data_IF_195763513660
#
_entry.id   IF_195763513660
#
_cell.length_a   1.000
_cell.length_b   1.000
_cell.length_c   1.000
_cell.angle_alpha   90.00
_cell.angle_beta   90.00
_cell.angle_gamma   90.00
#
_symmetry.space_group_name_H-M   'P 1'
#
loop_
_entity.id
_entity.type
_entity.pdbx_description
1 polymer ?
#
# COMPACT_ATOMS: atom_id res chain seq x y z
N UNK A 1 -75.67 60.73 10.92
CA UNK A 1 -75.03 59.50 11.05
C UNK A 1 -74.00 59.57 9.82
N UNK A 2 -72.85 59.43 10.15
CA UNK A 2 -72.40 58.85 9.22
C UNK A 2 -71.06 57.51 9.15
N UNK A 3 -71.29 56.73 8.16
CA UNK A 3 -70.76 55.15 8.37
C UNK A 3 -69.12 55.18 7.46
N UNK A 4 -68.45 54.85 8.52
CA UNK A 4 -67.04 54.76 8.07
C UNK A 4 -66.85 53.49 7.23
N UNK A 5 -66.27 53.78 6.11
CA UNK A 5 -65.82 52.50 5.18
C UNK A 5 -63.88 52.38 5.41
N UNK A 6 -63.89 51.03 5.77
CA UNK A 6 -62.36 50.63 6.04
C UNK A 6 -61.90 49.73 4.73
N UNK A 7 -61.14 50.84 4.45
CA UNK A 7 -59.96 49.64 3.13
C UNK A 7 -58.81 48.76 3.88
N UNK A 8 -59.33 47.95 3.83
CA UNK A 8 -58.27 46.46 3.80
C UNK A 8 -56.80 46.63 2.45
N UNK A 9 -55.93 46.74 2.71
CA UNK A 9 -55.13 46.83 1.77
C UNK A 9 -54.35 45.54 2.05
N UNK A 10 -54.58 44.38 1.57
CA UNK A 10 -53.94 43.05 1.36
C UNK A 10 -52.38 42.77 1.08
N UNK A 11 -51.35 43.12 1.18
CA UNK A 11 -50.22 43.00 0.96
C UNK A 11 -49.99 41.44 0.68
N UNK A 12 -49.81 40.80 -0.35
CA UNK A 12 -49.56 39.79 -1.18
C UNK A 12 -48.27 39.70 -0.86
N UNK A 13 -47.88 39.28 -0.34
CA UNK A 13 -46.37 38.64 -0.21
C UNK A 13 -45.73 37.21 -0.46
N UNK A 14 -45.06 37.33 -2.47
CA UNK A 14 -44.73 36.27 -3.03
C UNK A 14 -43.71 36.27 -2.73
N UNK A 15 -43.70 34.76 -2.09
CA UNK A 15 -42.12 34.06 -1.74
C UNK A 15 -41.79 33.41 -3.04
N UNK A 16 -40.89 33.84 -3.67
CA UNK A 16 -40.40 33.89 -4.12
C UNK A 16 -39.04 31.87 -3.86
N UNK A 17 -39.33 31.04 -4.06
CA UNK A 17 -38.94 29.59 -3.59
C UNK A 17 -37.85 29.54 -5.40
N UNK A 18 -36.61 30.05 -4.84
CA UNK A 18 -35.40 29.31 -5.84
C UNK A 18 -35.41 28.17 -5.08
N UNK A 19 -35.45 26.90 -6.48
CA UNK A 19 -35.17 25.97 -6.72
C UNK A 19 -33.61 25.48 -7.03
N UNK A 20 -32.54 25.43 -5.96
CA UNK A 20 -31.77 25.02 -6.35
C UNK A 20 -31.41 23.43 -6.86
N UNK A 21 -31.29 23.93 -8.20
CA UNK A 21 -31.30 22.12 -8.69
C UNK A 21 -30.06 22.21 -8.85
N UNK A 22 -29.58 20.60 -7.70
CA UNK A 22 -28.13 20.28 -7.64
C UNK A 22 -28.01 19.65 -9.21
N UNK A 23 -26.98 19.61 -9.70
CA UNK A 23 -26.73 18.67 -11.12
C UNK A 23 -25.94 17.95 -9.97
N UNK A 24 -26.85 16.53 -9.78
CA UNK A 24 -25.64 15.53 -9.36
C UNK A 24 -25.01 15.17 -10.54
N UNK A 25 -23.92 15.57 -10.45
CA UNK A 25 -23.46 14.52 -11.67
C UNK A 25 -22.69 12.92 -11.15
N UNK A 26 -23.18 12.08 -11.81
CA UNK A 26 -23.27 10.67 -11.32
C UNK A 26 -21.59 10.85 -11.32
N UNK A 27 -21.01 9.86 -10.33
CA UNK A 27 -19.69 9.76 -9.92
C UNK A 27 -19.23 8.57 -10.94
N UNK A 28 -17.96 9.02 -11.74
CA UNK A 28 -17.71 7.84 -13.17
C UNK A 28 -17.50 6.36 -12.16
N UNK A 29 -17.60 5.07 -12.81
CA UNK A 29 -17.63 3.92 -12.59
C UNK A 29 -15.97 3.70 -12.02
N UNK A 30 -15.66 3.43 -10.64
CA UNK A 30 -14.45 2.85 -10.32
C UNK A 30 -13.64 2.05 -11.25
N UNK A 31 -12.17 2.19 -11.64
CA UNK A 31 -11.75 1.05 -12.12
C UNK A 31 -11.72 0.00 -11.66
N UNK A 32 -11.99 -1.34 -12.99
CA UNK A 32 -11.81 -2.47 -12.33
C UNK A 32 -10.58 -2.20 -12.12
N UNK A 33 -9.85 -3.60 -11.50
CA UNK A 33 -8.53 -4.00 -11.11
C UNK A 33 -8.13 -3.05 -10.06
N UNK A 34 -6.87 -3.84 -9.54
CA UNK A 34 -6.01 -3.73 -8.29
C UNK A 34 -5.23 -1.73 -8.79
N UNK A 35 -5.29 -1.14 -9.42
CA UNK A 35 -4.75 0.25 -9.52
C UNK A 35 -5.41 1.14 -10.19
N UNK A 36 -5.39 2.19 -9.61
CA UNK A 36 -6.10 3.49 -10.11
C UNK A 36 -4.98 4.61 -10.37
N UNK A 37 -5.73 5.48 -11.34
CA UNK A 37 -4.60 6.52 -12.06
C UNK A 37 -4.79 7.67 -11.57
N UNK A 38 -3.81 8.76 -11.19
CA UNK A 38 -3.89 9.72 -10.83
C UNK A 38 -4.68 10.86 -11.35
N UNK A 39 -4.83 10.89 -12.63
CA UNK A 39 -5.77 11.46 -13.48
C UNK A 39 -7.17 11.05 -13.10
N UNK A 40 -7.83 9.40 -12.91
CA UNK A 40 -9.31 9.37 -12.18
C UNK A 40 -9.44 9.46 -10.94
N UNK A 41 -8.07 9.34 -10.76
CA UNK A 41 -8.54 9.99 -8.58
C UNK A 41 -8.41 11.62 -8.86
N UNK A 42 -8.03 12.07 -9.74
CA UNK A 42 -8.63 13.65 -9.62
C UNK A 42 -9.39 14.03 -9.91
N UNK A 43 -10.43 13.51 -10.43
CA UNK A 43 -11.68 13.96 -11.02
C UNK A 43 -12.33 12.81 -10.47
N UNK A 44 -12.18 12.56 -9.18
CA UNK A 44 -13.47 11.48 -8.70
C UNK A 44 -12.78 11.50 -7.14
N UNK A 45 -12.62 12.70 -6.70
CA UNK A 45 -11.83 13.07 -4.95
C UNK A 45 -13.54 12.96 -4.17
N UNK A 46 -14.34 13.25 -4.54
CA UNK A 46 -15.57 13.40 -4.19
C UNK A 46 -16.50 12.28 -4.29
N UNK A 47 -15.96 11.04 -5.08
CA UNK A 47 -16.66 9.96 -4.98
C UNK A 47 -17.22 9.20 -3.47
N UNK A 48 -18.27 8.79 -3.39
CA UNK A 48 -19.11 8.93 -2.18
C UNK A 48 -18.59 7.16 -1.43
N UNK A 49 -18.35 6.38 -2.90
CA UNK A 49 -17.55 5.02 -2.28
C UNK A 49 -16.46 4.79 -1.96
N UNK A 50 -15.33 5.85 -2.33
CA UNK A 50 -14.16 6.19 -2.43
C UNK A 50 -13.76 6.18 -0.76
N UNK A 51 -12.41 5.75 -0.32
CA UNK A 51 -11.83 6.27 0.84
C UNK A 51 -10.10 6.10 0.59
N UNK A 52 -9.35 6.94 0.74
CA UNK A 52 -8.32 7.37 0.22
C UNK A 52 -7.71 7.53 1.53
N UNK A 53 -6.40 6.67 1.84
CA UNK A 53 -6.00 6.28 2.81
C UNK A 53 -4.12 6.62 2.31
N UNK A 54 -3.61 7.53 2.75
CA UNK A 54 -2.11 8.20 2.78
C UNK A 54 -1.33 6.99 3.85
N UNK A 55 -0.04 6.43 3.49
CA UNK A 55 0.56 5.20 3.94
C UNK A 55 1.99 5.80 3.91
N UNK A 56 2.22 6.70 4.63
CA UNK A 56 3.56 7.03 4.37
C UNK A 56 4.51 7.07 5.50
N UNK A 57 5.50 7.65 5.59
CA UNK A 57 6.60 7.25 6.64
C UNK A 57 7.36 8.36 6.72
N UNK A 58 7.74 9.50 5.90
CA UNK A 58 8.24 10.58 6.07
C UNK A 58 7.66 11.56 7.20
N UNK A 59 8.45 12.59 8.51
CA UNK A 59 7.34 12.79 9.39
C UNK A 59 6.82 14.19 8.72
N UNK A 60 5.75 14.26 9.16
CA UNK A 60 4.81 15.56 8.88
C UNK A 60 4.29 15.86 7.50
N UNK A 61 4.59 14.58 6.71
CA UNK A 61 4.89 14.61 5.30
C UNK A 61 3.14 15.32 4.31
N UNK A 62 2.68 14.16 5.46
CA UNK A 62 0.72 14.45 5.08
C UNK A 62 0.12 16.16 5.69
N UNK A 63 0.76 16.64 7.26
CA UNK A 63 0.23 17.56 7.38
C UNK A 63 0.90 18.93 6.50
N UNK A 64 2.07 18.42 5.49
CA UNK A 64 2.27 19.63 4.77
C UNK A 64 1.54 19.56 3.39
N UNK A 65 0.34 18.64 3.06
CA UNK A 65 -0.25 18.50 2.36
C UNK A 65 -0.18 16.95 1.79
N UNK A 66 -1.73 16.66 1.79
CA UNK A 66 -1.69 14.89 1.21
C UNK A 66 -3.05 15.47 -0.11
N UNK A 67 -3.51 14.38 -0.48
CA UNK A 67 -4.64 14.25 -1.27
C UNK A 67 -6.15 14.57 -0.41
N UNK A 68 -6.54 15.68 -1.34
CA UNK A 68 -8.09 15.88 -0.67
C UNK A 68 -8.79 14.58 -0.39
N UNK A 69 -9.35 14.58 0.90
CA UNK A 69 -9.85 13.56 1.25
C UNK A 69 -9.19 12.32 1.63
N UNK A 70 -8.10 12.30 1.70
CA UNK A 70 -7.34 11.58 2.58
C UNK A 70 -7.31 11.04 3.94
N UNK A 71 -7.13 10.24 4.54
CA UNK A 71 -6.97 9.92 5.93
C UNK A 71 -5.38 9.75 6.05
N UNK A 72 -4.71 9.81 6.93
CA UNK A 72 -3.55 9.17 6.94
C UNK A 72 -3.27 7.96 7.83
N UNK A 73 -2.64 7.14 7.52
CA UNK A 73 -2.07 5.95 8.13
C UNK A 73 -0.83 5.76 8.45
N UNK A 74 -0.39 6.08 9.61
CA UNK A 74 1.06 5.74 9.87
C UNK A 74 1.63 4.47 10.01
N UNK A 75 2.72 3.78 8.93
CA UNK A 75 2.66 2.65 8.73
C UNK A 75 3.70 2.73 9.85
N UNK A 76 4.54 3.46 10.55
CA UNK A 76 5.35 3.01 11.73
C UNK A 76 4.61 2.88 13.46
N UNK A 77 3.12 3.66 13.19
CA UNK A 77 2.38 3.48 14.76
C UNK A 77 0.73 2.68 13.53
N UNK A 78 0.59 2.80 13.18
CA UNK A 78 -0.71 2.45 12.98
C UNK A 78 -1.14 0.71 12.24
N UNK A 79 0.06 0.61 11.36
CA UNK A 79 0.31 -0.44 10.63
C UNK A 79 1.00 -1.70 11.06
N UNK A 80 1.86 -1.36 12.47
CA UNK A 80 2.45 -1.83 12.96
C UNK A 80 2.69 -2.30 14.50
N UNK A 81 2.71 -3.12 15.01
CA UNK A 81 3.13 -3.36 16.66
C UNK A 81 4.40 -3.30 16.85
N UNK A 82 4.83 -2.24 17.24
CA UNK A 82 5.92 -1.87 17.59
C UNK A 82 6.79 -2.60 18.68
N UNK A 83 6.12 -3.36 19.59
CA UNK A 83 6.58 -3.56 20.65
C UNK A 83 7.00 -5.56 20.49
N UNK A 84 6.15 -6.17 19.25
CA UNK A 84 6.33 -7.37 19.30
C UNK A 84 6.73 -6.96 17.55
N UNK A 85 7.02 -6.39 17.25
CA UNK A 85 7.46 -6.03 15.81
C UNK A 85 6.57 -6.95 14.97
N UNK A 86 5.54 -6.78 15.09
CA UNK A 86 4.49 -7.54 14.36
C UNK A 86 3.90 -6.45 13.47
N UNK A 87 2.68 -6.86 12.22
CA UNK A 87 1.65 -6.21 11.47
C UNK A 87 0.62 -5.75 12.85
N UNK A 88 -0.19 -4.72 12.35
CA UNK A 88 -1.36 -3.98 13.55
C UNK A 88 -2.07 -5.48 14.01
N UNK A 89 -2.75 -5.23 15.15
CA UNK A 89 -3.59 -6.63 15.36
C UNK A 89 -4.78 -6.37 14.88
N UNK A 90 -5.66 -7.24 14.65
CA UNK A 90 -7.27 -7.51 13.96
C UNK A 90 -8.13 -6.39 14.80
N UNK A 91 -8.13 -6.34 15.98
CA UNK A 91 -8.76 -5.33 16.70
C UNK A 91 -7.95 -4.02 16.71
N UNK A 92 -7.22 -3.60 16.39
CA UNK A 92 -6.88 -2.27 16.00
C UNK A 92 -6.88 -1.39 14.40
N UNK A 93 -6.58 -2.58 13.73
CA UNK A 93 -7.09 -2.79 12.31
C UNK A 93 -8.76 -2.11 11.77
N UNK A 94 -9.24 -3.10 12.40
CA UNK A 94 -10.86 -2.43 12.93
C UNK A 94 -10.96 -1.28 13.20
N UNK A 95 -10.45 -1.33 14.42
CA UNK A 95 -10.80 0.30 15.09
C UNK A 95 -10.28 1.28 14.25
N UNK A 96 -8.89 1.43 13.05
CA UNK A 96 -8.58 2.43 12.05
C UNK A 96 -9.72 2.39 10.77
N UNK A 97 -9.78 1.51 10.49
CA UNK A 97 -11.18 1.31 9.00
C UNK A 97 -12.40 2.04 9.82
N UNK A 98 -12.94 1.79 10.74
CA UNK A 98 -13.99 2.31 11.11
C UNK A 98 -14.07 3.69 11.52
N UNK A 99 -13.19 4.04 12.02
CA UNK A 99 -12.58 5.92 12.39
C UNK A 99 -12.36 6.34 10.96
N UNK A 100 -11.65 5.13 9.57
CA UNK A 100 -11.77 6.32 8.44
C UNK A 100 -12.93 6.18 7.67
N UNK A 101 -14.19 5.74 8.44
CA UNK A 101 -15.79 5.42 7.76
C UNK A 101 -15.36 4.45 6.50
N UNK A 102 -14.83 3.59 6.42
CA UNK A 102 -14.70 2.42 5.43
C UNK A 102 -15.64 1.44 5.70
N UNK A 103 -16.34 0.99 5.04
CA UNK A 103 -17.75 0.17 5.08
C UNK A 103 -17.92 -0.82 4.06
N UNK A 104 -18.73 -2.01 3.99
CA UNK A 104 -18.45 -3.14 3.03
C UNK A 104 -18.79 -2.43 1.67
N UNK A 105 -18.95 -1.41 1.10
CA UNK A 105 -19.33 -0.44 0.06
C UNK A 105 -17.83 0.51 -0.53
N UNK A 106 -17.38 0.00 0.97
CA UNK A 106 -16.35 1.13 0.31
C UNK A 106 -14.96 0.51 -0.45
N UNK A 107 -14.90 0.84 -1.47
CA UNK A 107 -13.71 1.32 -2.12
C UNK A 107 -12.16 1.83 -1.76
N UNK A 108 -11.27 1.01 -1.30
CA UNK A 108 -10.03 1.88 -0.66
C UNK A 108 -8.96 2.13 -1.36
N UNK A 109 -8.51 2.90 -1.79
CA UNK A 109 -7.17 3.63 -2.30
C UNK A 109 -6.08 3.81 -1.81
N UNK A 110 -5.19 3.27 -1.64
CA UNK A 110 -4.04 3.56 -0.88
C UNK A 110 -2.57 4.52 -1.59
N UNK A 111 -1.85 5.37 -0.99
CA UNK A 111 -1.09 5.88 -1.61
C UNK A 111 0.03 6.12 -0.44
N UNK A 112 1.35 6.72 -1.23
CA UNK A 112 2.18 6.54 -0.29
C UNK A 112 3.57 7.23 -0.63
N UNK A 113 4.25 7.92 0.01
CA UNK A 113 5.66 8.25 -0.33
C UNK A 113 6.55 6.98 -0.64
N UNK A 114 8.15 7.21 -0.63
CA UNK A 114 8.71 6.41 -0.91
C UNK A 114 8.83 5.30 -1.69
N UNK A 115 8.52 5.39 -3.10
CA UNK A 115 7.98 4.54 -4.24
C UNK A 115 6.81 3.81 -3.49
N UNK A 116 5.79 4.26 -3.03
CA UNK A 116 4.78 3.58 -2.90
C UNK A 116 4.69 1.75 -2.15
N UNK A 117 5.89 1.82 -1.40
CA UNK A 117 6.47 0.70 -0.57
C UNK A 117 5.68 0.71 0.21
N UNK A 118 4.89 1.60 1.25
CA UNK A 118 4.51 1.23 2.46
C UNK A 118 3.20 1.54 2.53
N UNK A 119 2.51 2.09 0.76
CA UNK A 119 1.01 1.73 0.26
C UNK A 119 0.99 0.50 0.28
N UNK A 120 1.85 0.16 -0.70
CA UNK A 120 1.91 -1.92 -0.79
C UNK A 120 1.86 -2.53 0.24
N UNK A 121 2.74 -2.35 1.00
CA UNK A 121 2.77 -3.06 2.62
C UNK A 121 1.45 -3.03 3.06
N UNK A 122 0.50 -1.25 3.28
CA UNK A 122 -0.79 -1.27 3.50
C UNK A 122 -1.90 -2.44 2.77
N UNK A 123 -2.01 -2.55 0.88
CA UNK A 123 -2.41 -3.42 0.78
C UNK A 123 -2.36 -4.68 1.01
N UNK A 124 -0.86 -5.54 1.45
CA UNK A 124 -0.88 -7.10 1.68
C UNK A 124 -1.34 -6.84 3.37
N UNK A 125 -1.40 -5.96 3.85
CA UNK A 125 -2.44 -6.09 5.81
C UNK A 125 -3.93 -5.84 5.58
N UNK A 126 -4.10 -5.37 4.62
CA UNK A 126 -5.44 -5.34 4.27
C UNK A 126 -6.20 -7.14 3.76
N UNK A 127 -5.34 -7.48 2.54
CA UNK A 127 -5.87 -8.45 1.85
C UNK A 127 -5.50 -9.44 3.15
N UNK A 128 -4.64 -9.36 3.99
CA UNK A 128 -4.44 -10.49 5.32
C UNK A 128 -6.16 -10.58 6.46
N UNK A 129 -6.63 -9.20 5.79
CA UNK A 129 -7.46 -8.87 7.10
C UNK A 129 -9.05 -9.06 6.30
N UNK A 130 -8.68 -9.70 4.88
CA UNK A 130 -9.82 -9.88 4.05
C UNK A 130 -10.46 -8.38 3.60
N UNK A 131 -9.93 -7.66 3.36
CA UNK A 131 -10.29 -6.41 2.44
C UNK A 131 -10.32 -6.59 1.24
N UNK A 132 -12.04 -6.59 0.31
CA UNK A 132 -11.56 -7.13 -0.70
C UNK A 132 -11.28 -6.26 -1.86
N UNK A 133 -11.70 -4.96 -1.74
CA UNK A 133 -11.73 -3.57 -2.54
C UNK A 133 -10.74 -3.27 -2.49
N UNK A 134 -9.53 -3.43 -2.40
CA UNK A 134 -7.98 -2.24 -1.75
C UNK A 134 -7.25 -2.01 -3.50
N UNK A 135 -7.19 -0.93 -3.87
CA UNK A 135 -6.02 -0.55 -4.93
C UNK A 135 -5.45 0.84 -4.38
N UNK A 136 -4.20 0.34 -5.55
CA UNK A 136 -3.05 1.48 -5.20
C UNK A 136 -3.06 2.36 -6.29
N UNK A 137 -2.60 4.10 -6.18
CA UNK A 137 -2.75 4.88 -6.62
C UNK A 137 -1.22 4.54 -7.60
N UNK A 138 -1.48 4.54 -8.57
CA UNK A 138 -0.48 3.85 -9.97
C UNK A 138 0.84 5.28 -9.70
N UNK A 139 1.82 5.20 -9.40
CA UNK A 139 2.82 5.73 -9.18
C UNK A 139 2.80 7.20 -7.95
N UNK A 140 2.06 6.71 -7.06
CA UNK A 140 1.91 6.90 -6.16
C UNK A 140 1.55 8.83 -5.81
N UNK A 141 2.16 8.91 -4.38
CA UNK A 141 2.65 10.45 -3.65
C UNK A 141 3.74 11.54 -5.26
N UNK A 142 4.24 10.55 -5.35
CA UNK A 142 5.53 10.94 -6.26
C UNK A 142 5.02 11.44 -7.62
N UNK A 143 4.41 10.77 -8.31
CA UNK A 143 3.74 11.10 -9.56
C UNK A 143 2.34 12.13 -9.12
N UNK A 144 1.58 12.32 -8.79
CA UNK A 144 0.75 13.21 -8.04
C UNK A 144 1.14 14.61 -8.12
N UNK A 145 2.05 14.60 -7.21
CA UNK A 145 3.22 15.77 -7.05
C UNK A 145 4.01 15.86 -8.66
N UNK A 146 4.36 15.17 -8.98
CA UNK A 146 5.23 15.35 -10.42
C UNK A 146 3.57 16.15 -11.56
N UNK A 147 2.50 15.53 -11.79
CA UNK A 147 1.81 16.07 -12.00
C UNK A 147 1.06 17.60 -11.91
N UNK A 148 1.93 18.10 -10.48
CA UNK A 148 1.55 19.33 -9.78
C UNK A 148 -0.25 19.23 -9.61
N UNK A 149 -0.95 18.02 -9.27
CA UNK A 149 -2.05 17.83 -8.83
C UNK A 149 -2.51 18.56 -7.41
N UNK A 150 -4.02 18.99 -6.68
CA UNK A 150 -4.04 19.55 -6.04
C UNK A 150 -3.67 18.74 -4.88
N UNK A 151 -3.13 19.42 -3.75
CA UNK A 151 -2.72 18.80 -2.34
C UNK A 151 -3.47 19.68 -1.58
N UNK A 152 -3.72 19.27 -0.18
CA UNK A 152 -4.69 19.80 0.85
C UNK A 152 -4.01 19.63 2.22
N UNK A 153 -4.19 20.56 2.96
CA UNK A 153 -3.59 20.49 4.16
C UNK A 153 -5.04 20.42 5.25
N UNK A 154 -6.28 19.92 5.13
CA UNK A 154 -7.52 19.86 5.86
C UNK A 154 -7.87 18.39 6.29
N UNK A 155 -7.37 18.19 6.83
CA UNK A 155 -7.76 16.89 7.41
C UNK A 155 -9.32 16.21 7.04
N UNK A 156 -9.50 15.31 6.44
CA UNK A 156 -10.96 14.96 6.07
C UNK A 156 -11.77 14.67 7.70
N UNK A 157 -12.97 14.60 7.78
CA UNK A 157 -13.92 13.71 8.60
C UNK A 157 -14.63 12.94 8.31
N UNK A 158 -14.90 11.93 8.51
CA UNK A 158 -15.99 10.68 8.28
C UNK A 158 -16.26 10.23 9.56
N UNK A 159 -17.64 9.85 8.96
CA UNK A 159 -18.79 9.18 10.14
C UNK A 159 -18.23 7.49 10.15
N UNK A 160 -17.30 7.50 11.51
CA UNK A 160 -17.48 6.16 11.70
C UNK A 160 -18.36 5.21 11.52
N UNK A 161 -17.49 3.73 10.89
CA UNK A 161 -18.58 2.92 10.69
C UNK A 161 -18.40 1.60 11.06
N UNK A 162 -19.06 0.41 11.43
CA UNK A 162 -18.72 -0.95 12.43
C UNK A 162 -17.83 -1.49 11.65
N UNK A 163 -17.08 -1.16 11.24
CA UNK A 163 -16.11 -2.50 10.36
C UNK A 163 -15.21 -3.79 11.32
N UNK A 164 -15.95 -4.69 10.72
CA UNK A 164 -15.24 -5.99 10.98
C UNK A 164 -14.49 -7.00 10.42
N UNK A 165 -13.39 -7.81 10.64
CA UNK A 165 -12.35 -8.67 9.94
C UNK A 165 -13.36 -9.88 9.97
N UNK A 166 -14.30 -10.36 8.60
CA UNK A 166 -14.56 -11.51 8.51
C UNK A 166 -14.26 -12.54 8.75
N UNK A 167 -12.49 -12.65 8.11
CA UNK A 167 -11.79 -13.96 8.06
C UNK A 167 -10.28 -12.93 7.75
N UNK A 168 -9.34 -13.68 8.50
CA UNK A 168 -7.60 -13.45 8.40
C UNK A 168 -7.38 -14.39 6.99
N UNK A 169 -6.64 -14.02 6.58
CA UNK A 169 -5.92 -14.69 5.12
C UNK A 169 -4.30 -14.25 5.77
N UNK A 170 -3.88 -15.41 6.72
CA UNK A 170 -2.93 -15.96 7.24
C UNK A 170 -1.88 -16.32 5.71
N UNK A 171 -2.01 -16.86 4.72
CA UNK A 171 -2.03 -17.73 4.14
C UNK A 171 -0.78 -17.12 3.31
N UNK A 172 -0.94 -15.56 2.84
CA UNK A 172 -0.29 -14.21 2.22
C UNK A 172 1.01 -14.31 3.23
N UNK A 173 0.56 -14.50 4.21
CA UNK A 173 2.24 -13.98 5.04
C UNK A 173 3.35 -15.35 5.41
N UNK A 174 4.45 -15.36 4.81
CA UNK A 174 5.38 -15.78 4.92
C UNK A 174 6.07 -15.58 6.63
N UNK A 175 6.52 -16.86 7.51
CA UNK A 175 7.74 -16.86 8.58
C UNK A 175 8.72 -17.71 7.64
N UNK A 176 10.01 -17.08 8.80
CA UNK A 176 11.14 -17.87 9.42
C UNK A 176 11.24 -19.05 8.78
N UNK A 177 10.29 -20.31 9.70
CA UNK A 177 9.85 -21.43 9.26
C UNK A 177 9.19 -21.73 7.69
N UNK A 178 9.12 -21.11 7.27
CA UNK A 178 8.89 -21.45 5.74
C UNK A 178 10.13 -21.21 4.60
N UNK A 179 10.71 -19.83 5.09
CA UNK A 179 11.72 -19.58 4.47
C UNK A 179 13.28 -21.09 4.54
N UNK A 180 13.05 -21.44 5.93
CA UNK A 180 13.67 -22.71 5.94
C UNK A 180 13.62 -23.80 5.39
N UNK A 181 12.24 -24.12 4.87
CA UNK A 181 11.82 -25.28 4.71
C UNK A 181 12.18 -25.11 2.92
N UNK A 182 12.30 -24.07 2.56
CA UNK A 182 12.94 -23.61 1.11
C UNK A 182 14.39 -23.99 1.05
N UNK A 183 15.21 -23.20 1.71
CA UNK A 183 16.50 -23.50 2.00
C UNK A 183 16.64 -25.01 2.60
N UNK A 184 16.13 -25.39 3.15
CA UNK A 184 16.41 -27.10 3.71
C UNK A 184 16.24 -27.94 2.41
N UNK A 185 15.36 -27.33 1.43
CA UNK A 185 14.75 -28.23 -0.15
C UNK A 185 13.69 -29.18 0.78
N UNK A 186 12.92 -28.88 1.14
CA UNK A 186 11.41 -29.41 1.84
C UNK A 186 9.98 -28.53 1.75
N UNK A 187 10.46 -26.99 0.53
CA UNK A 187 9.40 -26.61 -0.30
C UNK A 187 10.05 -26.38 -1.47
N UNK A 188 9.00 -26.15 -2.45
CA UNK A 188 9.71 -25.89 -3.98
C UNK A 188 9.35 -24.40 -3.89
N UNK A 189 8.65 -24.01 -3.31
CA UNK A 189 8.31 -22.45 -3.26
C UNK A 189 9.94 -21.70 -3.83
N UNK A 190 9.75 -20.73 -4.34
CA UNK A 190 10.60 -19.86 -5.36
C UNK A 190 11.16 -18.55 -4.17
N UNK A 191 12.50 -18.32 -3.70
CA UNK A 191 12.70 -17.06 -2.95
C UNK A 191 13.05 -15.86 -3.85
N UNK A 192 12.45 -14.75 -3.80
CA UNK A 192 12.71 -14.00 -4.44
C UNK A 192 13.16 -13.06 -3.44
N UNK A 193 14.62 -12.12 -3.54
CA UNK A 193 15.29 -11.02 -3.03
C UNK A 193 15.06 -9.96 -4.52
N UNK A 194 14.29 -8.82 -3.36
CA UNK A 194 13.72 -7.84 -4.45
C UNK A 194 14.36 -6.57 -4.01
N UNK A 195 15.97 -6.75 -3.18
CA UNK A 195 16.91 -5.54 -3.13
C UNK A 195 17.68 -5.22 -4.26
N UNK A 196 18.62 -4.46 -4.15
CA UNK A 196 19.67 -3.94 -5.39
C UNK A 196 20.64 -5.14 -5.60
N UNK A 197 20.87 -5.72 -7.03
CA UNK A 197 22.08 -6.44 -6.85
C UNK A 197 23.71 -6.26 -5.96
N UNK A 198 23.74 -5.41 -5.47
CA UNK A 198 24.44 -4.90 -4.53
C UNK A 198 24.34 -5.43 -3.24
N UNK A 199 23.28 -5.31 -2.48
CA UNK A 199 23.02 -5.95 -1.67
C UNK A 199 22.76 -7.52 -1.39
N UNK A 200 22.21 -7.79 -2.78
CA UNK A 200 21.91 -9.30 -3.29
C UNK A 200 23.46 -9.90 -3.11
N UNK A 201 24.30 -9.81 -3.29
CA UNK A 201 25.83 -10.10 -4.03
C UNK A 201 26.54 -9.64 -2.49
N UNK A 202 26.29 -9.12 -1.39
CA UNK A 202 27.02 -8.39 -0.32
C UNK A 202 28.14 -7.59 -0.35
N UNK A 203 28.11 -6.76 -1.15
CA UNK A 203 28.42 -5.36 -1.71
C UNK A 203 28.96 -4.53 -0.60
N UNK A 204 27.68 -4.65 -0.34
CA UNK A 204 26.72 -3.13 0.74
C UNK A 204 25.57 -3.87 1.00
N UNK A 205 25.65 -3.05 2.29
CA UNK A 205 24.91 -4.02 3.55
C UNK A 205 23.19 -3.09 3.25
N UNK A 206 23.24 -2.32 3.06
CA UNK A 206 22.44 -1.59 2.66
C UNK A 206 22.65 -0.10 1.64
N UNK A 207 21.83 0.53 0.85
CA UNK A 207 21.66 1.53 0.02
C UNK A 207 22.30 2.96 0.90
N UNK A 208 22.89 4.04 0.27
CA UNK A 208 23.21 5.10 0.70
C UNK A 208 21.79 5.73 1.82
N UNK A 209 22.56 5.98 2.88
CA UNK A 209 21.27 6.97 3.48
C UNK A 209 20.04 5.77 4.27
N UNK A 210 20.30 4.50 4.14
CA UNK A 210 19.08 3.37 4.34
C UNK A 210 19.97 2.81 6.10
N UNK A 211 19.76 3.02 6.59
CA UNK A 211 19.84 2.17 8.23
C UNK A 211 19.82 0.90 8.15
N UNK A 212 20.81 -0.11 7.92
CA UNK A 212 20.57 -1.45 7.70
C UNK A 212 20.99 -2.12 9.21
N UNK A 213 20.22 -2.92 9.83
CA UNK A 213 19.86 -3.69 10.88
C UNK A 213 20.55 -5.05 10.77
N UNK A 214 20.81 -5.47 10.09
CA UNK A 214 20.91 -6.86 9.87
C UNK A 214 22.53 -6.71 9.92
N UNK A 215 23.20 -7.53 10.56
CA UNK A 215 24.59 -7.82 10.89
C UNK A 215 25.58 -8.59 9.91
N UNK A 216 25.06 -9.22 8.82
CA UNK A 216 25.49 -10.08 8.02
C UNK A 216 24.95 -9.23 6.23
N UNK A 217 25.76 -9.36 5.59
CA UNK A 217 25.66 -8.68 3.99
C UNK A 217 25.53 -10.22 3.41
N UNK A 218 24.75 -9.79 1.83
CA UNK A 218 24.40 -11.19 1.26
C UNK A 218 22.88 -11.23 1.19
N UNK A 219 22.71 -13.03 1.12
CA UNK A 219 21.51 -13.27 0.63
C UNK A 219 20.66 -14.36 1.38
N UNK A 220 19.60 -14.82 1.18
CA UNK A 220 19.16 -16.00 1.58
C UNK A 220 19.64 -16.99 0.65
N UNK A 221 20.15 -18.35 0.66
CA UNK A 221 20.59 -19.65 -0.36
C UNK A 221 19.49 -19.72 -1.03
N UNK A 222 19.77 -19.96 -2.55
CA UNK A 222 19.02 -20.46 -3.50
C UNK A 222 18.12 -19.44 -3.77
N UNK A 223 18.10 -17.99 -3.23
CA UNK A 223 17.27 -16.76 -3.55
C UNK A 223 17.71 -16.42 -5.18
N UNK A 224 16.44 -15.54 -5.90
CA UNK A 224 16.99 -15.42 -7.13
C UNK A 224 16.17 -14.38 -7.10
N UNK A 225 17.41 -12.86 -7.57
CA UNK A 225 17.54 -11.45 -7.76
C UNK A 225 16.95 -10.89 -8.78
N UNK A 226 15.52 -10.06 -8.33
CA UNK A 226 14.74 -9.41 -8.96
C UNK A 226 14.74 -7.96 -8.05
N UNK A 227 15.58 -7.09 -8.48
CA UNK A 227 15.19 -5.67 -8.01
C UNK A 227 14.15 -5.20 -8.41
N UNK A 228 13.68 -4.76 -7.04
CA UNK A 228 11.75 -3.97 -7.10
C UNK A 228 11.67 -2.64 -8.41
N UNK A 229 12.61 -2.13 -8.32
CA UNK A 229 12.46 -1.60 -10.01
C UNK A 229 12.37 -1.62 -10.86
N UNK A 230 12.90 -2.69 -11.54
CA UNK A 230 12.36 -3.64 -12.73
C UNK A 230 10.98 -3.38 -12.97
N UNK A 231 10.14 -3.83 -11.70
CA UNK A 231 8.94 -3.44 -11.76
C UNK A 231 8.31 -2.45 -12.33
N UNK A 232 8.64 -1.01 -11.98
CA UNK A 232 8.16 0.18 -12.53
C UNK A 232 8.58 0.68 -13.31
N UNK A 233 8.07 1.88 -14.09
CA UNK A 233 8.61 3.17 -14.92
C UNK A 233 8.82 3.77 -14.46
N UNK A 234 9.80 4.99 -15.24
CA UNK A 234 10.73 5.85 -14.24
C UNK A 234 9.85 6.85 -13.60
N UNK A 235 8.36 7.02 -14.14
CA UNK A 235 7.53 7.40 -12.92
C UNK A 235 6.88 7.07 -12.14
N UNK A 236 7.50 5.70 -11.53
CA UNK A 236 7.14 4.86 -10.63
C UNK A 236 5.75 4.05 -10.52
N UNK A 237 5.02 4.11 -11.88
CA UNK A 237 3.72 3.36 -12.51
C UNK A 237 4.52 1.90 -12.71
N UNK A 238 3.95 1.01 -12.06
CA UNK A 238 3.81 -0.21 -12.40
C UNK A 238 4.07 -0.84 -14.41
N UNK A 239 4.86 -1.31 -14.57
CA UNK A 239 4.83 -1.93 -16.43
C UNK A 239 3.73 -2.74 -16.46
N UNK A 240 3.30 -3.07 -17.30
CA UNK A 240 2.45 -3.99 -18.07
C UNK A 240 2.00 -5.54 -17.77
N UNK A 241 1.26 -6.16 -17.39
CA UNK A 241 1.90 -7.01 -17.22
C UNK A 241 2.63 -8.33 -18.42
N UNK A 242 2.32 -7.66 -19.29
CA UNK A 242 3.09 -8.59 -20.13
C UNK A 242 4.39 -8.16 -19.92
N UNK A 243 5.25 -6.86 -19.82
CA UNK A 243 6.53 -6.69 -19.52
C UNK A 243 6.61 -7.65 -18.19
N UNK A 244 5.96 -6.98 -16.77
CA UNK A 244 5.98 -7.97 -15.59
C UNK A 244 6.85 -9.04 -15.73
N UNK A 245 5.99 -10.36 -16.54
CA UNK A 245 5.87 -11.79 -16.77
C UNK A 245 6.84 -12.10 -17.67
N UNK A 246 7.87 -11.62 -18.47
CA UNK A 246 8.65 -11.30 -19.38
C UNK A 246 9.83 -11.09 -18.17
N UNK A 247 10.17 -9.84 -17.87
CA UNK A 247 11.10 -9.63 -16.31
C UNK A 247 11.08 -11.18 -15.37
N UNK A 248 9.96 -11.37 -14.63
CA UNK A 248 10.53 -12.54 -13.53
C UNK A 248 10.14 -13.77 -14.04
N UNK A 249 9.38 -14.10 -15.68
CA UNK A 249 10.28 -15.05 -16.21
C UNK A 249 11.96 -15.41 -16.69
N UNK A 250 12.32 -14.15 -16.54
CA UNK A 250 13.89 -14.29 -17.43
C UNK A 250 14.70 -15.26 -15.80
N UNK A 251 14.30 -14.62 -14.73
CA UNK A 251 14.66 -15.23 -13.53
C UNK A 251 13.86 -16.31 -12.98
N UNK A 252 13.22 -17.11 -14.08
CA UNK A 252 12.74 -18.46 -13.63
C UNK A 252 11.35 -18.45 -13.12
N UNK A 253 11.02 -17.20 -12.68
CA UNK A 253 9.77 -16.95 -12.18
C UNK A 253 8.13 -16.90 -12.81
N UNK A 254 7.88 -17.97 -12.99
CA UNK A 254 6.75 -17.85 -14.15
C UNK A 254 5.33 -18.11 -13.77
N UNK A 255 4.94 -18.24 -12.28
CA UNK A 255 3.80 -18.52 -11.67
C UNK A 255 3.57 -20.02 -11.46
N UNK A 256 4.35 -20.60 -12.00
CA UNK A 256 4.10 -22.11 -11.96
C UNK A 256 4.30 -23.00 -10.24
N UNK A 257 5.16 -22.05 -9.65
CA UNK A 257 5.33 -22.96 -8.33
C UNK A 257 5.03 -21.52 -7.48
N UNK A 258 4.59 -21.76 -6.11
CA UNK A 258 4.49 -20.75 -4.90
C UNK A 258 5.78 -20.15 -4.53
N UNK A 259 5.68 -18.39 -4.58
CA UNK A 259 6.51 -17.97 -4.82
C UNK A 259 6.76 -16.79 -2.74
N UNK A 260 8.07 -16.75 -2.66
CA UNK A 260 8.23 -16.15 -1.08
C UNK A 260 9.14 -14.73 -1.80
N UNK A 261 8.00 -13.39 -1.55
CA UNK A 261 9.46 -12.30 -1.45
C UNK A 261 9.98 -11.40 0.12
N UNK A 262 10.88 -11.33 -0.01
CA UNK A 262 12.02 -10.82 1.12
C UNK A 262 12.34 -9.49 0.60
N UNK A 263 12.70 -8.71 0.97
CA UNK A 263 13.43 -7.61 0.90
C UNK A 263 14.13 -7.15 2.22
N UNK A 264 14.55 -5.87 3.12
CA UNK A 264 15.24 -5.42 4.40
C UNK A 264 14.12 -5.95 5.56
N UNK A 265 13.07 -5.12 5.25
CA UNK A 265 11.46 -5.40 6.42
C UNK A 265 10.55 -5.88 5.99
N UNK A 266 10.14 -6.59 4.65
CA UNK A 266 8.92 -6.58 4.33
C UNK A 266 9.08 -5.21 3.15
N UNK A 267 8.87 -4.34 4.10
CA UNK A 267 7.96 -2.63 2.53
C UNK A 267 7.92 -3.00 1.37
N UNK A 268 9.15 -2.83 0.68
CA UNK A 268 9.59 -3.02 -0.61
C UNK A 268 9.61 -4.86 -1.40
N UNK A 269 9.24 -5.77 -0.19
CA UNK A 269 8.75 -6.99 -0.92
C UNK A 269 7.38 -7.08 -1.17
N UNK A 270 6.49 -6.41 -0.36
CA UNK A 270 5.22 -6.20 -0.46
C UNK A 270 4.67 -5.45 -1.75
N UNK A 271 5.61 -4.52 -2.14
CA UNK A 271 5.37 -3.71 -3.87
C UNK A 271 5.45 -4.88 -4.72
N UNK A 272 6.51 -5.71 -4.65
CA UNK A 272 6.68 -6.84 -5.63
C UNK A 272 5.71 -7.97 -5.28
N UNK A 273 5.68 -8.03 -4.32
CA UNK A 273 4.17 -9.12 -3.89
C UNK A 273 2.97 -8.68 -4.45
N UNK A 274 2.48 -7.05 -4.10
CA UNK A 274 1.49 -6.78 -5.28
C UNK A 274 1.55 -6.91 -6.69
N UNK A 275 2.48 -6.62 -7.16
CA UNK A 275 2.85 -6.85 -9.03
C UNK A 275 2.85 -7.87 -9.03
N UNK A 276 2.98 -8.98 -8.30
CA UNK A 276 3.11 -10.90 -8.72
C UNK A 276 1.41 -11.25 -8.48
N UNK A 277 1.08 -10.94 -7.13
CA UNK A 277 0.11 -11.33 -6.95
C UNK A 277 -1.37 -10.52 -7.36
N UNK A 278 -1.46 -9.25 -7.51
CA UNK A 278 -2.33 -8.42 -8.05
C UNK A 278 -2.35 -7.97 -9.39
N UNK A 279 -1.19 -8.03 -9.98
CA UNK A 279 -1.35 -8.23 -11.67
C UNK A 279 -1.01 -8.92 -12.24
N UNK A 280 -0.70 -10.01 -11.66
CA UNK A 280 -0.30 -11.35 -12.44
C UNK A 280 -0.85 -12.31 -12.21
N UNK A 281 -1.57 -12.75 -10.72
CA UNK A 281 -2.44 -13.45 -10.00
C UNK A 281 -1.42 -14.81 -10.09
N UNK A 282 -0.62 -14.58 -9.70
CA UNK A 282 0.39 -15.43 -9.18
C UNK A 282 0.48 -15.42 -7.45
N UNK A 283 0.57 -16.80 -6.85
CA UNK A 283 0.63 -17.56 -5.50
C UNK A 283 1.87 -17.31 -4.73
N UNK A 284 1.60 -15.55 -4.23
CA UNK A 284 3.13 -15.20 -3.63
C UNK A 284 2.53 -15.04 -2.29
N UNK A 285 3.83 -15.21 -1.43
CA UNK A 285 3.54 -14.51 0.04
C UNK A 285 4.82 -14.02 0.62
N UNK A 286 4.61 -12.82 1.30
CA UNK A 286 5.66 -11.75 1.82
C UNK A 286 6.20 -12.09 2.82
N UNK A 287 7.52 -12.11 2.78
CA UNK A 287 8.12 -12.36 4.20
C UNK A 287 8.61 -11.43 5.07
N UNK A 288 7.65 -10.74 5.95
CA UNK A 288 8.10 -9.51 6.09
C UNK A 288 9.30 -9.41 7.63
N UNK A 289 9.45 -10.50 8.04
CA UNK A 289 10.75 -10.67 9.11
C UNK A 289 12.04 -10.13 7.96
N UNK A 290 11.95 -10.81 6.51
CA UNK A 290 12.88 -10.02 5.67
C UNK A 290 14.52 -10.56 6.08
N UNK A 291 15.27 -9.57 5.12
CA UNK A 291 16.65 -10.09 5.81
C UNK A 291 16.81 -9.16 7.15
N UNK A 292 16.53 -8.86 7.62
CA UNK A 292 16.55 -7.95 9.23
C UNK A 292 16.26 -8.96 9.94
N UNK A 293 15.50 -10.00 10.21
CA UNK A 293 15.20 -11.48 10.50
C UNK A 293 16.41 -12.29 10.09
N UNK A 294 16.04 -12.62 8.92
CA UNK A 294 17.39 -13.39 8.15
C UNK A 294 18.67 -13.72 9.21
N UNK A 295 19.04 -12.61 8.43
CA UNK A 295 20.39 -11.75 8.36
C UNK A 295 20.89 -11.83 10.06
N UNK A 296 20.36 -11.41 10.52
CA UNK A 296 20.41 -11.81 12.23
C UNK A 296 20.33 -12.78 13.11
N UNK A 297 19.73 -13.87 12.62
CA UNK A 297 20.01 -15.18 12.71
C UNK A 297 20.74 -16.25 13.20
N UNK A 298 21.23 -16.54 14.42
CA UNK A 298 22.31 -16.80 14.35
C UNK A 298 22.05 -18.65 14.26
N UNK A 299 23.31 -19.04 13.00
CA UNK A 299 23.99 -20.36 12.48
C UNK A 299 23.08 -20.41 11.40
N UNK A 300 22.13 -20.08 10.78
CA UNK A 300 21.61 -19.54 9.51
C UNK A 300 22.62 -19.19 8.33
N UNK A 301 22.49 -20.41 7.27
CA UNK A 301 23.38 -20.29 5.74
C UNK A 301 22.89 -18.85 5.22
N UNK A 302 24.32 -18.37 4.86
CA UNK A 302 23.95 -17.28 3.48
C UNK A 302 25.14 -17.52 2.44
N UNK A 303 24.45 -16.77 1.45
CA UNK A 303 25.40 -16.71 0.56
C UNK A 303 25.75 -15.43 0.21
N UNK A 304 27.12 -15.02 0.42
CA UNK A 304 27.66 -13.86 0.78
C UNK A 304 29.30 -13.33 -0.51
N UNK A 305 28.71 -13.58 -1.48
CA UNK A 305 29.62 -13.28 -3.02
C UNK A 305 30.63 -12.23 -2.74
N UNK A 306 30.54 -11.62 -2.36
CA UNK A 306 31.63 -10.74 -2.20
C UNK A 306 32.54 -10.64 -1.11
N UNK A 307 31.88 -11.51 0.43
CA UNK A 307 32.29 -11.62 1.41
C UNK A 307 32.72 -10.37 2.22
N UNK A 308 32.03 -9.67 2.25
CA UNK A 308 31.79 -8.40 2.45
C UNK A 308 31.52 -8.84 4.54
N UNK A 309 32.03 -8.43 5.29
CA UNK A 309 32.01 -8.45 6.68
C UNK A 309 31.48 -7.36 7.63
N UNK A 310 30.98 -6.76 8.53
CA UNK A 310 30.63 -5.64 9.41
C UNK A 310 31.82 -5.13 10.04
N UNK A 311 32.73 -6.28 10.79
CA UNK A 311 33.65 -5.98 11.33
C UNK A 311 35.04 -5.62 10.58
N UNK A 312 35.02 -5.29 9.37
CA UNK A 312 36.33 -5.27 8.38
C UNK A 312 36.84 -3.47 8.05
N UNK A 313 36.45 -2.96 9.15
CA UNK A 313 36.57 -1.70 8.90
C UNK A 313 37.66 -0.92 10.46
#
# INVERSE_FOLDING_TARGET
MRTMQRWFHGSACALLLLAITSVAFAAADIPQGPLVSTDWLAKNLDHPNIRIIEVSVNPGLYERGHIPGAVNFSWHRDLNDLVRRDIVSQENFEALLSQAGVGPDTTVILYGDTNNWFAAWGAWVFDIYGVDDVKLLDGGRAKWEAENLTLSTRAPEYAPTDFKVAEVNSALRARLPDVLAVVEGQSEAKLIDIRSADEFQGKIFAPPGVIELAVRAGHIPGAVNVPWVKAVNEDGTFKSPEELKKIYAEAGVDGGTPIITYCRIGERSSHTWFALTQLLGYEVRNYDGSWTEYGNTVGLPIENPAGTVWAAK
#
